data_IF_274390439306
#
_entry.id   IF_274390439306
#
_cell.length_a   1.000
_cell.length_b   1.000
_cell.length_c   1.000
_cell.angle_alpha   90.00
_cell.angle_beta   90.00
_cell.angle_gamma   90.00
#
_symmetry.space_group_name_H-M   'P 1'
#
loop_
_entity.id
_entity.type
_entity.pdbx_description
1 polymer ?
#
# COMPACT_ATOMS: atom_id res chain seq x y z
N UNK A 1 -12.01 5.16 -23.45
CA UNK A 1 -10.42 5.59 -23.68
C UNK A 1 -9.98 6.73 -25.02
N UNK A 2 -9.37 7.74 -24.22
CA UNK A 2 -8.98 9.09 -24.76
C UNK A 2 -7.30 8.81 -25.04
N UNK A 3 -7.00 9.11 -26.65
CA UNK A 3 -5.89 9.18 -27.00
C UNK A 3 -5.93 10.77 -27.31
N UNK A 4 -4.94 11.54 -26.98
CA UNK A 4 -4.50 12.94 -27.18
C UNK A 4 -3.35 13.10 -28.02
N UNK A 5 -3.96 13.16 -29.10
CA UNK A 5 -3.23 13.99 -30.86
C UNK A 5 -2.79 15.09 -30.62
N UNK A 6 -3.78 15.96 -30.45
CA UNK A 6 -2.62 17.24 -30.46
C UNK A 6 -3.66 18.37 -28.86
N UNK A 7 -2.66 19.41 -28.78
CA UNK A 7 -3.13 20.36 -27.58
C UNK A 7 -2.81 19.49 -26.08
N UNK A 8 -3.26 20.20 -25.39
CA UNK A 8 -2.64 20.35 -23.33
C UNK A 8 -4.52 19.55 -22.75
N UNK A 9 -3.96 18.97 -21.96
CA UNK A 9 -4.95 18.60 -21.11
C UNK A 9 -4.67 18.08 -19.18
N UNK A 10 -5.45 18.87 -18.45
CA UNK A 10 -5.03 18.71 -16.90
C UNK A 10 -5.82 17.63 -16.40
N UNK A 11 -5.24 16.30 -15.74
CA UNK A 11 -6.05 15.61 -15.47
C UNK A 11 -5.71 15.54 -13.85
N UNK A 12 -6.78 15.33 -13.51
CA UNK A 12 -7.07 15.85 -11.73
C UNK A 12 -7.84 14.33 -10.45
N UNK A 13 -6.97 14.01 -9.74
CA UNK A 13 -7.53 12.87 -8.72
C UNK A 13 -7.62 13.35 -7.61
N UNK A 14 -8.87 13.03 -6.95
CA UNK A 14 -8.78 13.30 -5.51
C UNK A 14 -9.19 11.95 -4.59
N UNK A 15 -8.91 10.68 -4.97
CA UNK A 15 -9.00 9.41 -4.62
C UNK A 15 -10.42 9.30 -3.76
N UNK A 16 -11.18 9.02 -4.60
CA UNK A 16 -12.88 9.45 -4.05
C UNK A 16 -12.95 10.78 -2.78
N UNK A 17 -12.53 11.60 -2.98
CA UNK A 17 -12.24 13.39 -1.78
C UNK A 17 -11.64 13.35 -0.72
N UNK A 18 -10.70 12.39 -0.65
CA UNK A 18 -10.04 12.05 0.66
C UNK A 18 -9.32 13.38 0.77
N UNK A 19 -9.60 13.93 2.05
CA UNK A 19 -8.56 15.28 2.43
C UNK A 19 -7.50 15.03 2.18
N UNK A 20 -6.50 16.35 1.48
CA UNK A 20 -4.87 15.74 1.17
C UNK A 20 -4.30 15.10 0.18
N UNK A 21 -5.31 14.42 -0.36
CA UNK A 21 -4.86 13.67 -1.86
C UNK A 21 -5.31 14.80 -3.02
N UNK A 22 -4.59 15.05 -3.07
CA UNK A 22 -4.70 16.01 -5.10
C UNK A 22 -3.76 15.43 -5.88
N UNK A 23 -3.47 14.68 -6.84
CA UNK A 23 -2.58 14.61 -7.75
C UNK A 23 -2.86 15.02 -8.98
N UNK A 24 -2.72 16.06 -9.70
CA UNK A 24 -2.45 16.80 -10.71
C UNK A 24 -1.37 16.18 -12.02
N UNK A 25 -1.93 16.18 -13.26
CA UNK A 25 -0.78 15.71 -14.29
C UNK A 25 -1.24 16.33 -15.76
N UNK A 26 0.19 17.14 -16.27
CA UNK A 26 -0.93 18.06 -17.59
C UNK A 26 -0.40 16.21 -18.47
N UNK A 27 -1.36 16.13 -19.46
CA UNK A 27 -1.68 15.64 -20.16
C UNK A 27 -0.79 15.84 -21.58
N UNK A 28 0.28 15.14 -22.81
CA UNK A 28 0.39 16.21 -23.71
C UNK A 28 0.14 14.99 -24.88
N UNK A 29 0.21 15.41 -26.10
CA UNK A 29 0.21 14.34 -27.04
C UNK A 29 0.91 13.26 -27.27
N UNK A 30 0.39 12.57 -27.13
CA UNK A 30 0.69 10.70 -27.18
C UNK A 30 0.51 10.28 -25.48
N UNK A 31 -0.33 11.13 -24.78
CA UNK A 31 -0.58 10.44 -23.83
C UNK A 31 -2.18 10.31 -24.12
N UNK A 32 -2.70 9.22 -23.00
CA UNK A 32 -3.54 8.31 -22.89
C UNK A 32 -4.44 8.70 -21.59
N UNK A 33 -5.71 8.35 -21.33
CA UNK A 33 -6.59 8.88 -20.58
C UNK A 33 -7.94 7.66 -20.76
N UNK A 34 -8.04 7.19 -19.78
CA UNK A 34 -9.10 5.87 -19.72
C UNK A 34 -8.36 5.00 -19.56
N UNK A 35 -7.11 4.75 -19.21
CA UNK A 35 -6.64 3.08 -19.12
C UNK A 35 -7.16 2.08 -17.60
N UNK A 36 -8.23 2.63 -17.25
CA UNK A 36 -8.73 1.83 -16.94
C UNK A 36 -9.68 0.69 -17.12
N UNK A 37 -9.83 1.27 -18.17
CA UNK A 37 -10.96 0.23 -19.59
C UNK A 37 -10.17 -0.77 -20.06
N UNK A 38 -8.24 -0.33 -20.26
CA UNK A 38 -7.75 -1.10 -20.57
C UNK A 38 -7.99 -2.78 -19.80
N UNK A 39 -7.50 -2.43 -18.52
CA UNK A 39 -7.45 -3.25 -17.56
C UNK A 39 -8.47 -4.17 -17.52
N UNK A 40 -10.04 -3.37 -17.79
CA UNK A 40 -10.96 -4.17 -18.24
C UNK A 40 -10.95 -5.18 -19.23
N UNK A 41 -11.36 -4.43 -20.46
CA UNK A 41 -11.07 -5.12 -21.24
C UNK A 41 -10.14 -5.98 -21.84
N UNK A 42 -8.35 -6.42 -21.14
CA UNK A 42 -7.94 -7.23 -20.81
C UNK A 42 -8.07 -8.39 -20.08
N UNK A 43 -9.62 -8.55 -19.37
CA UNK A 43 -9.61 -9.72 -18.15
C UNK A 43 -10.69 -10.85 -19.05
N UNK A 44 -10.16 -12.14 -18.75
CA UNK A 44 -10.62 -13.19 -19.75
C UNK A 44 -12.54 -13.02 -19.22
N UNK A 45 -12.89 -12.32 -18.62
CA UNK A 45 -14.52 -12.29 -18.56
C UNK A 45 -14.25 -10.96 -17.68
N UNK A 46 -14.33 -9.89 -18.17
CA UNK A 46 -14.64 -8.63 -18.19
C UNK A 46 -16.18 -8.44 -17.77
N UNK A 47 -16.30 -8.00 -16.15
CA UNK A 47 -18.08 -7.32 -15.77
C UNK A 47 -18.54 -6.64 -16.83
N UNK A 48 -19.68 -6.97 -16.40
CA UNK A 48 -20.83 -5.99 -17.51
C UNK A 48 -20.78 -5.08 -17.58
N UNK A 49 -20.64 -4.27 -15.66
CA UNK A 49 -20.50 -3.28 -15.96
C UNK A 49 -18.93 -2.46 -16.03
N UNK A 50 -18.71 -1.14 -16.52
CA UNK A 50 -17.72 -0.53 -16.52
C UNK A 50 -16.85 0.25 -15.43
N UNK A 51 -16.08 -0.02 -15.54
CA UNK A 51 -15.16 1.23 -14.32
C UNK A 51 -15.27 2.36 -14.35
N UNK A 52 -15.96 2.78 -13.12
CA UNK A 52 -15.54 4.59 -13.32
C UNK A 52 -14.56 4.98 -13.45
N UNK A 53 -14.41 6.21 -13.90
CA UNK A 53 -12.92 7.08 -13.72
C UNK A 53 -13.72 7.93 -12.55
N UNK A 54 -12.09 7.68 -11.80
CA UNK A 54 -11.46 8.64 -10.94
C UNK A 54 -10.79 9.39 -11.01
N UNK A 55 -10.73 9.58 -12.34
CA UNK A 55 -10.11 11.30 -12.85
C UNK A 55 -11.13 12.20 -13.25
N UNK A 56 -10.72 13.37 -13.14
CA UNK A 56 -11.32 14.78 -13.86
C UNK A 56 -10.39 15.28 -14.80
N UNK A 57 -10.73 15.58 -16.05
CA UNK A 57 -10.15 15.56 -17.27
C UNK A 57 -10.50 17.29 -17.90
N UNK A 58 -9.65 18.10 -17.45
CA UNK A 58 -10.10 19.72 -17.77
C UNK A 58 -9.36 19.63 -19.67
N UNK A 59 -9.48 20.33 -20.75
CA UNK A 59 -8.78 20.74 -21.57
C UNK A 59 -8.40 22.06 -21.06
N UNK A 60 -6.95 22.68 -21.30
CA UNK A 60 -6.25 23.88 -21.24
C UNK A 60 -6.33 24.99 -22.60
N UNK A 61 -7.37 24.11 -23.69
CA UNK A 61 -7.21 24.98 -24.65
C UNK A 61 -8.03 24.04 -25.85
N UNK A 62 -7.21 24.01 -27.11
CA UNK A 62 -7.99 23.43 -27.90
C UNK A 62 -7.13 21.95 -28.22
N UNK A 63 -8.24 21.05 -28.11
CA UNK A 63 -7.42 19.58 -28.05
C UNK A 63 -8.44 18.43 -29.22
N UNK A 64 -7.08 18.13 -29.98
CA UNK A 64 -7.89 16.98 -30.60
C UNK A 64 -7.46 16.00 -29.84
N UNK A 65 -8.60 14.62 -29.39
CA UNK A 65 -8.41 13.44 -29.00
C UNK A 65 -8.87 12.08 -30.02
N UNK A 66 -8.56 11.02 -29.91
CA UNK A 66 -9.37 9.94 -30.57
C UNK A 66 -9.70 9.42 -29.92
N UNK A 67 -11.21 8.86 -29.93
CA UNK A 67 -11.78 8.14 -28.97
C UNK A 67 -12.05 6.80 -29.11
N UNK A 68 -11.76 5.80 -28.61
CA UNK A 68 -11.99 4.01 -28.42
C UNK A 68 -13.11 3.73 -27.28
N UNK A 69 -14.16 3.29 -28.21
CA UNK A 69 -15.08 2.85 -27.03
C UNK A 69 -14.97 1.71 -26.58
N UNK A 70 -15.53 1.30 -25.00
CA UNK A 70 -15.61 0.55 -24.85
C UNK A 70 -16.02 -1.10 -25.48
N UNK A 71 -16.74 -1.44 -26.29
CA UNK A 71 -17.01 -2.39 -27.18
C UNK A 71 -15.69 -2.23 -27.68
N UNK A 72 -15.56 -1.26 -28.61
CA UNK A 72 -14.75 -1.24 -29.66
C UNK A 72 -13.14 -2.18 -29.11
N UNK A 73 -12.63 -1.67 -27.80
CA UNK A 73 -11.46 -1.77 -27.32
C UNK A 73 -11.52 -3.21 -26.67
N UNK A 74 -12.85 -3.77 -26.22
CA UNK A 74 -13.04 -5.65 -25.82
C UNK A 74 -12.60 -6.29 -27.31
N UNK A 75 -13.40 -5.90 -28.24
CA UNK A 75 -13.12 -6.14 -29.73
C UNK A 75 -11.72 -6.87 -29.97
N UNK A 76 -11.28 -5.43 -29.69
CA UNK A 76 -9.76 -5.26 -30.08
C UNK A 76 -9.42 -6.68 -28.90
N UNK A 77 -9.27 -6.30 -28.14
CA UNK A 77 -8.60 -7.15 -26.84
C UNK A 77 -8.69 -8.75 -27.12
N UNK A 78 -9.84 -9.16 -27.11
CA UNK A 78 -10.57 -10.62 -27.60
C UNK A 78 -9.65 -11.17 -29.15
N UNK A 79 -9.86 -10.20 -30.20
CA UNK A 79 -9.00 -10.48 -31.25
C UNK A 79 -7.07 -10.64 -31.03
N UNK A 80 -7.22 -10.12 -30.65
CA UNK A 80 -5.41 -9.99 -30.71
C UNK A 80 -5.20 -10.47 -29.62
N UNK A 81 -4.81 -11.62 -29.39
CA UNK A 81 -4.24 -12.63 -28.56
C UNK A 81 -2.35 -11.78 -27.91
N UNK A 82 -1.64 -11.27 -29.01
CA UNK A 82 -0.56 -10.55 -28.41
C UNK A 82 -0.25 -9.58 -27.38
N UNK A 83 -2.48 -9.40 -27.32
CA UNK A 83 -2.84 -7.94 -26.16
C UNK A 83 -2.45 -8.68 -24.88
N UNK A 84 -2.94 -9.67 -24.66
CA UNK A 84 -2.82 -10.12 -23.41
C UNK A 84 -0.90 -11.22 -23.08
N UNK A 85 -0.39 -10.57 -23.64
CA UNK A 85 1.20 -10.85 -23.59
C UNK A 85 1.43 -10.27 -22.38
N UNK A 86 2.16 -10.69 -21.23
CA UNK A 86 3.10 -10.09 -20.13
C UNK A 86 3.48 -9.07 -20.63
N UNK A 87 4.41 -8.78 -21.71
CA UNK A 87 5.60 -8.14 -22.03
C UNK A 87 4.29 -6.43 -22.29
N UNK A 88 3.48 -6.89 -23.07
CA UNK A 88 2.62 -5.65 -23.34
C UNK A 88 1.53 -4.69 -22.36
N UNK A 89 1.04 -5.98 -21.29
CA UNK A 89 0.67 -5.41 -20.14
C UNK A 89 1.24 -4.91 -19.16
N UNK A 90 2.52 -5.08 -19.17
CA UNK A 90 3.75 -4.29 -18.18
C UNK A 90 4.08 -3.14 -19.09
N UNK A 91 4.06 -2.78 -20.35
CA UNK A 91 4.26 -1.73 -20.83
C UNK A 91 3.42 -0.78 -20.83
N UNK A 92 1.79 -1.21 -21.27
CA UNK A 92 0.71 -0.61 -20.51
C UNK A 92 0.90 0.19 -19.18
N UNK A 93 1.15 -1.00 -18.06
CA UNK A 93 1.26 -0.32 -17.00
C UNK A 93 2.44 0.32 -16.77
N UNK A 94 3.14 0.62 -17.27
CA UNK A 94 4.72 1.32 -17.54
C UNK A 94 4.33 3.04 -18.37
N UNK A 95 3.46 2.64 -18.45
CA UNK A 95 3.00 3.82 -19.48
C UNK A 95 2.00 4.89 -18.48
N UNK A 96 1.31 4.19 -18.31
CA UNK A 96 0.02 4.39 -17.01
C UNK A 96 0.03 5.42 -15.61
N UNK A 97 -0.17 6.75 -15.74
CA UNK A 97 -0.09 7.89 -15.04
C UNK A 97 -0.88 7.07 -13.40
N UNK A 98 -2.16 6.42 -13.85
CA UNK A 98 -2.19 5.75 -12.60
C UNK A 98 -1.47 4.53 -11.79
N UNK A 99 -1.21 3.70 -12.87
CA UNK A 99 -0.11 2.57 -12.37
C UNK A 99 1.12 3.48 -11.76
N UNK A 100 1.55 4.19 -12.59
CA UNK A 100 2.83 4.91 -11.53
C UNK A 100 1.79 5.58 -10.32
N UNK A 101 1.28 6.66 -10.55
CA UNK A 101 0.62 7.33 -8.90
C UNK A 101 0.50 6.09 -7.33
N UNK A 102 -0.08 5.11 -8.45
CA UNK A 102 0.16 3.83 -7.10
C UNK A 102 1.24 3.56 -6.53
N UNK A 103 1.90 2.97 -7.52
CA UNK A 103 3.61 2.40 -7.04
C UNK A 103 4.38 3.53 -6.05
N UNK A 104 4.04 4.78 -6.78
CA UNK A 104 4.62 5.98 -5.14
C UNK A 104 3.72 5.74 -4.09
N UNK A 105 2.39 5.63 -4.16
CA UNK A 105 1.64 6.00 -2.77
C UNK A 105 2.00 4.69 -1.89
N UNK A 106 2.50 3.87 -2.81
CA UNK A 106 2.33 2.13 -1.92
C UNK A 106 4.00 2.26 -1.27
N UNK A 107 4.74 3.04 -1.83
CA UNK A 107 6.15 3.25 -1.54
C UNK A 107 5.89 4.02 -0.04
N UNK A 108 5.46 4.92 -0.44
CA UNK A 108 4.92 6.24 0.97
C UNK A 108 4.44 5.60 2.27
N UNK A 109 3.63 4.85 1.82
CA UNK A 109 2.76 4.20 2.51
C UNK A 109 4.01 3.37 3.77
N UNK A 110 4.60 2.44 2.60
CA UNK A 110 5.92 1.35 3.46
C UNK A 110 6.42 1.91 4.27
N UNK A 111 6.86 3.19 3.26
CA UNK A 111 8.25 3.99 4.00
C UNK A 111 7.33 4.50 5.62
N UNK A 112 6.58 5.08 5.74
CA UNK A 112 5.39 5.54 6.91
C UNK A 112 5.50 4.63 8.02
N UNK A 113 5.17 3.75 7.24
CA UNK A 113 4.90 2.13 8.56
C UNK A 113 6.40 1.37 9.38
N UNK A 114 7.04 1.84 7.90
CA UNK A 114 8.80 1.28 8.51
C UNK A 114 9.11 2.66 9.98
N UNK A 115 9.23 4.20 9.40
CA UNK A 115 9.35 5.28 10.31
C UNK A 115 8.48 4.94 11.60
N UNK A 116 6.88 4.35 11.72
CA UNK A 116 6.88 4.56 13.01
C UNK A 116 7.20 3.18 13.32
N UNK A 117 7.30 2.20 13.18
CA UNK A 117 7.85 1.21 13.55
C UNK A 117 9.15 1.40 14.57
N UNK A 118 9.98 2.29 13.66
CA UNK A 118 11.08 2.56 13.98
C UNK A 118 10.97 3.38 15.17
N UNK A 119 10.19 4.12 15.14
CA UNK A 119 9.92 5.49 16.32
C UNK A 119 9.24 4.75 17.66
N UNK A 120 8.61 3.71 17.58
CA UNK A 120 8.09 2.73 18.42
C UNK A 120 8.98 2.22 19.19
N UNK A 121 9.61 1.74 18.68
CA UNK A 121 10.89 0.75 18.82
C UNK A 121 11.60 1.41 19.69
N UNK A 122 12.02 2.40 19.38
CA UNK A 122 13.02 3.49 20.31
C UNK A 122 12.26 3.76 21.59
N UNK A 123 11.35 4.25 21.26
CA UNK A 123 10.50 4.72 22.73
C UNK A 123 10.09 3.68 23.51
N UNK A 124 9.84 1.85 23.08
CA UNK A 124 9.70 0.89 23.83
C UNK A 124 11.18 0.54 24.55
N UNK A 125 12.62 0.88 24.15
CA UNK A 125 13.57 0.68 24.24
C UNK A 125 13.91 1.77 25.42
N UNK A 126 13.47 2.78 25.20
CA UNK A 126 13.62 3.92 26.39
C UNK A 126 12.96 3.46 27.72
N UNK A 127 11.71 3.49 27.49
CA UNK A 127 10.73 2.55 28.49
C UNK A 127 11.14 1.60 29.43
N UNK A 128 12.09 0.68 28.52
CA UNK A 128 12.08 -0.32 29.14
C UNK A 128 13.69 -0.26 30.14
N UNK A 129 14.67 1.00 29.69
CA UNK A 129 15.17 1.49 30.96
C UNK A 129 14.86 2.26 31.40
N UNK A 130 13.68 2.77 31.73
CA UNK A 130 13.31 3.70 32.85
C UNK A 130 12.15 2.59 33.74
N UNK A 131 11.54 1.58 33.21
CA UNK A 131 11.13 0.87 34.14
C UNK A 131 11.54 -0.62 34.93
N UNK A 132 13.26 -1.16 34.63
CA UNK A 132 13.93 -1.09 35.70
C UNK A 132 14.91 -1.04 36.30
N UNK A 133 15.25 -0.39 37.73
CA UNK A 133 14.72 -1.68 38.94
C UNK A 133 14.08 -0.74 40.19
N UNK A 134 13.10 -1.67 40.53
CA UNK A 134 12.51 -1.38 41.68
C UNK A 134 11.98 -2.70 41.67
N UNK A 135 12.63 -4.04 41.60
CA UNK A 135 12.54 -5.34 42.63
C UNK A 135 13.77 -6.29 42.85
N UNK A 136 14.38 -5.64 43.25
CA UNK A 136 15.82 -6.07 43.84
C UNK A 136 16.48 -5.36 44.56
N UNK A 137 15.79 -4.92 45.96
CA UNK A 137 16.56 -4.51 47.32
C UNK A 137 15.38 -5.08 48.23
N UNK A 138 15.92 -5.98 49.12
CA UNK A 138 15.87 -6.67 50.13
C UNK A 138 15.38 -5.81 51.49
N UNK A 139 14.16 -6.97 51.75
CA UNK A 139 14.38 -7.42 53.18
C UNK A 139 12.93 -8.04 53.79
N UNK A 140 14.02 -9.29 53.96
CA UNK A 140 13.05 -10.26 54.78
C UNK A 140 12.82 -9.62 56.33
N UNK A 141 11.76 -9.70 56.47
CA UNK A 141 11.22 -9.75 57.72
C UNK A 141 10.13 -11.10 57.68
N UNK A 142 10.49 -12.18 58.40
CA UNK A 142 9.72 -13.05 59.55
C UNK A 142 9.42 -12.40 60.69
N UNK A 143 7.61 -12.78 61.38
CA UNK A 143 7.11 -12.64 62.55
C UNK A 143 6.12 -13.37 62.07
N UNK A 144 6.05 -14.61 62.65
CA UNK A 144 5.07 -15.42 63.73
C UNK A 144 3.29 -15.27 63.52
N UNK A 145 2.72 -16.43 63.14
CA UNK A 145 1.36 -16.63 63.81
C UNK A 145 0.27 -16.08 64.48
N UNK A 146 -0.58 -16.54 64.32
CA UNK A 146 -2.38 -16.94 65.31
C UNK A 146 -2.65 -15.89 65.87
N UNK A 147 -4.52 -16.11 65.81
CA UNK A 147 -5.50 -15.49 65.56
C UNK A 147 -6.32 -15.39 65.69
N UNK A 148 -7.46 -14.36 65.65
CA UNK A 148 -8.87 -14.00 66.20
C UNK A 148 -9.73 -14.09 65.23
N UNK A 149 -11.12 -14.93 65.37
CA UNK A 149 -12.12 -15.28 65.11
C UNK A 149 -12.64 -13.90 65.78
N UNK A 150 -14.23 -12.98 65.07
CA UNK A 150 -15.41 -13.21 65.54
C UNK A 150 -15.94 -12.39 64.05
N UNK A 151 -17.84 -12.53 63.78
CA UNK A 151 -18.25 -13.03 62.84
C UNK A 151 -19.51 -11.81 62.78
N UNK A 152 -20.07 -12.01 61.55
CA UNK A 152 -21.50 -10.91 61.32
C UNK A 152 -21.94 -9.59 61.08
N UNK A 153 -21.83 -9.25 59.80
CA UNK A 153 -23.09 -9.07 59.30
C UNK A 153 -24.18 -7.83 60.19
N UNK A 154 -23.81 -6.77 59.12
CA UNK A 154 -25.29 -6.17 58.51
C UNK A 154 -25.51 -4.68 58.21
N UNK A 155 -25.50 -4.14 57.46
CA UNK A 155 -26.74 -3.34 56.64
C UNK A 155 -26.14 -2.24 56.84
N UNK A 156 -26.68 -1.12 55.78
CA UNK A 156 -26.97 0.22 55.73
C UNK A 156 -26.62 1.90 55.76
N UNK A 157 -26.36 2.21 54.68
CA UNK A 157 -26.54 3.32 54.14
C UNK A 157 -25.02 4.47 54.25
N UNK A 158 -24.69 4.23 52.72
CA UNK A 158 -24.70 5.95 52.35
C UNK A 158 -23.62 6.98 52.01
N UNK A 159 -23.43 7.41 51.03
CA UNK A 159 -22.36 8.85 51.09
C UNK A 159 -21.09 8.68 51.81
N UNK A 160 -19.70 8.68 50.76
CA UNK A 160 -19.50 9.81 50.45
C UNK A 160 -17.99 9.71 48.98
N UNK A 161 -17.70 9.94 48.26
CA UNK A 161 -16.83 10.20 47.68
C UNK A 161 -15.49 9.64 47.31
N UNK A 162 -15.17 9.35 46.11
CA UNK A 162 -13.51 9.44 45.42
C UNK A 162 -12.70 8.32 46.21
N UNK A 163 -12.63 7.40 44.85
CA UNK A 163 -11.35 6.93 44.63
C UNK A 163 -11.59 6.29 43.46
N UNK A 164 -11.91 6.41 41.96
CA UNK A 164 -11.77 5.81 40.89
C UNK A 164 -10.78 5.02 40.84
N UNK A 165 -10.23 4.04 41.32
CA UNK A 165 -9.13 2.92 40.90
C UNK A 165 -9.36 2.51 39.89
N UNK A 166 -9.16 3.19 38.50
CA UNK A 166 -8.94 2.41 37.43
C UNK A 166 -8.19 1.58 37.18
N UNK A 167 -8.70 -0.19 37.50
CA UNK A 167 -8.12 -0.97 37.45
C UNK A 167 -8.45 -1.41 36.30
N UNK A 168 -7.71 -1.33 35.22
CA UNK A 168 -7.50 -1.98 33.83
C UNK A 168 -6.97 -3.30 34.18
N UNK A 169 -7.35 -3.84 34.16
CA UNK A 169 -7.40 -5.63 33.83
C UNK A 169 -6.92 -6.04 33.00
N UNK A 170 -5.59 -6.30 32.83
CA UNK A 170 -4.45 -6.60 31.56
C UNK A 170 -4.90 -7.79 31.42
N UNK A 171 -5.78 -8.73 30.72
CA UNK A 171 -5.99 -9.25 29.87
C UNK A 171 -5.18 -9.71 28.46
N UNK A 172 -4.01 -10.17 28.67
CA UNK A 172 -2.68 -10.38 27.25
C UNK A 172 -2.55 -11.11 27.32
N UNK A 173 -2.45 -12.29 28.00
CA UNK A 173 -1.58 -13.57 27.99
C UNK A 173 -1.90 -14.53 27.53
N UNK A 174 -1.91 -15.20 25.97
CA UNK A 174 -1.63 -16.47 25.82
C UNK A 174 -1.32 -16.86 24.14
N UNK A 175 -1.14 -15.92 23.75
CA UNK A 175 -0.76 -16.40 22.20
C UNK A 175 0.39 -15.02 21.45
N UNK A 176 1.47 -15.54 21.27
CA UNK A 176 1.69 -15.58 20.03
C UNK A 176 3.48 -16.33 20.60
N UNK A 177 3.60 -17.42 20.46
CA UNK A 177 4.63 -18.71 20.28
C UNK A 177 4.88 -19.30 18.97
N UNK A 178 5.76 -18.96 18.52
CA UNK A 178 6.29 -19.56 17.18
C UNK A 178 6.34 -19.10 15.82
N UNK A 179 6.83 -18.28 15.15
CA UNK A 179 7.40 -18.81 14.05
C UNK A 179 8.94 -18.11 13.57
N UNK A 180 9.60 -18.60 14.37
CA UNK A 180 11.37 -18.27 13.85
C UNK A 180 11.63 -19.52 14.11
N UNK A 181 12.28 -19.85 12.22
CA UNK A 181 13.39 -21.28 11.92
C UNK A 181 13.65 -20.57 10.41
N UNK A 182 14.31 -20.23 10.30
CA UNK A 182 15.06 -19.88 8.48
C UNK A 182 16.13 -19.45 8.40
N UNK A 183 17.81 -19.39 8.81
CA UNK A 183 18.63 -18.91 7.69
C UNK A 183 19.00 -17.74 7.74
N UNK A 184 19.96 -17.01 8.78
CA UNK A 184 20.95 -16.14 8.71
C UNK A 184 21.81 -16.74 8.43
N UNK A 185 22.27 -16.53 7.25
CA UNK A 185 23.99 -17.04 6.71
C UNK A 185 24.64 -15.18 7.24
N UNK A 186 25.58 -15.67 7.66
CA UNK A 186 26.34 -14.16 7.95
C UNK A 186 27.32 -14.11 6.95
N UNK A 187 27.24 -13.10 6.23
CA UNK A 187 28.78 -12.33 5.32
C UNK A 187 28.90 -11.02 5.75
N UNK A 188 30.18 -10.90 6.34
CA UNK A 188 30.32 -9.55 6.67
C UNK A 188 31.52 -8.98 5.28
N UNK A 189 31.09 -7.48 5.01
CA UNK A 189 31.89 -6.74 4.71
C UNK A 189 31.45 -5.13 4.14
N UNK A 190 32.41 -4.12 4.94
CA UNK A 190 31.69 -3.06 5.08
C UNK A 190 32.08 -2.45 3.86
N UNK A 191 32.49 -2.65 2.59
CA UNK A 191 32.99 -2.40 1.38
C UNK A 191 31.80 -2.19 -0.02
N UNK A 192 30.93 -2.85 0.31
CA UNK A 192 29.21 -2.76 -0.41
C UNK A 192 28.61 -1.31 -0.63
N UNK A 193 29.06 -0.71 0.44
CA UNK A 193 27.67 0.69 0.62
C UNK A 193 28.02 1.46 -0.10
N UNK A 194 29.25 1.63 -1.03
CA UNK A 194 29.83 3.06 -1.91
C UNK A 194 29.18 2.29 -3.46
N UNK A 195 28.78 1.06 -3.97
CA UNK A 195 27.89 1.30 -5.00
C UNK A 195 26.46 0.78 -4.54
N UNK A 196 26.05 0.31 -3.62
CA UNK A 196 24.42 0.33 -3.41
C UNK A 196 23.66 1.48 -3.64
N UNK A 197 24.09 2.70 -4.00
CA UNK A 197 23.75 4.03 -3.77
C UNK A 197 23.25 4.52 -5.64
N UNK A 198 23.56 3.81 -6.48
CA UNK A 198 23.62 3.51 -7.43
C UNK A 198 22.40 2.80 -7.95
N UNK A 199 21.09 3.50 -7.81
CA UNK A 199 19.47 3.03 -8.19
C UNK A 199 19.86 2.59 -9.84
N UNK A 200 19.91 0.78 -9.51
CA UNK A 200 19.65 0.35 -10.86
C UNK A 200 18.71 1.31 -11.67
N UNK A 201 19.19 1.89 -13.19
CA UNK A 201 18.67 2.08 -13.93
C UNK A 201 17.40 1.57 -14.12
N UNK A 202 15.40 1.61 -13.95
CA UNK A 202 14.75 1.23 -14.30
C UNK A 202 14.70 1.39 -15.69
N UNK A 203 15.21 0.18 -16.08
CA UNK A 203 14.85 -0.41 -18.11
C UNK A 203 13.74 -0.01 -18.21
N UNK A 204 13.15 0.76 -19.16
CA UNK A 204 11.99 1.21 -19.29
C UNK A 204 11.75 -0.24 -20.41
N UNK A 205 10.57 -0.83 -20.06
CA UNK A 205 10.23 -2.58 -20.86
C UNK A 205 10.09 -1.92 -22.12
N UNK A 206 11.43 -3.23 -23.18
CA UNK A 206 11.20 -3.04 -24.50
C UNK A 206 9.99 -2.66 -24.99
N UNK A 207 10.11 -1.81 -25.88
CA UNK A 207 8.87 -1.73 -26.94
C UNK A 207 8.18 -3.07 -27.68
N UNK A 208 6.89 -2.77 -27.28
CA UNK A 208 6.63 -3.77 -28.01
C UNK A 208 6.52 -3.96 -29.53
N UNK A 209 7.68 -5.15 -30.74
CA UNK A 209 7.52 -4.70 -31.88
C UNK A 209 5.76 -5.37 -32.09
N UNK A 210 5.45 -4.34 -33.09
CA UNK A 210 4.60 -3.97 -33.68
C UNK A 210 4.66 -4.57 -35.03
N UNK A 211 5.30 -5.07 -35.63
CA UNK A 211 5.87 -5.29 -37.53
C UNK A 211 5.69 -6.61 -37.79
N UNK A 212 5.74 -7.68 -36.93
CA UNK A 212 6.56 -8.93 -37.22
C UNK A 212 5.47 -9.91 -37.65
N UNK A 213 3.99 -9.47 -38.43
CA UNK A 213 2.83 -10.02 -38.47
C UNK A 213 2.25 -9.61 -40.08
N UNK A 214 3.04 -9.34 -40.48
CA UNK A 214 2.65 -9.20 -42.29
C UNK A 214 3.24 -9.86 -43.15
N UNK A 215 3.82 -11.38 -42.62
CA UNK A 215 4.21 -12.16 -43.49
C UNK A 215 3.69 -13.89 -43.32
N UNK A 216 3.25 -14.31 -43.97
CA UNK A 216 2.50 -15.85 -44.07
C UNK A 216 0.78 -15.94 -44.21
N UNK A 217 0.18 -15.35 -44.89
CA UNK A 217 -1.13 -15.68 -45.29
C UNK A 217 -1.20 -15.51 -46.97
N UNK A 218 0.37 -15.38 -47.38
CA UNK A 218 -0.65 -15.94 -49.35
C UNK A 218 0.94 -17.08 -49.35
N UNK A 219 0.04 -18.06 -49.68
CA UNK A 219 -0.40 -19.51 -49.77
C UNK A 219 -0.74 -20.68 -48.86
N UNK A 220 -2.06 -21.08 -49.61
CA UNK A 220 -2.77 -22.07 -49.93
C UNK A 220 -3.97 -21.66 -50.57
#
# INVERSE_FOLDING_TARGET
MLFIIRGQLESSTTDGGTSGFFNSITLRPGDLCGEELLTWALMPNPSVNFPSSTITVRALGEVEAFALRAEDLKFVANQFKRLHSKKLQHAFRFYSHQWRTWGGCFIQAAWKCYKKRKLAKELARQESFFCTPLLDSSQKIEYSDEPSVYDNNNDLSAENANFQHLRATILTSKFVKNTKRGVIQKMRDNDLIAVSLKMPKLLKPDEPDFSANLGDDDEK
#
